data_IF_188720852888
#
_entry.id   IF_188720852888
#
_cell.length_a   1.000
_cell.length_b   1.000
_cell.length_c   1.000
_cell.angle_alpha   90.00
_cell.angle_beta   90.00
_cell.angle_gamma   90.00
#
_symmetry.space_group_name_H-M   'P 1'
#
loop_
_entity.id
_entity.type
_entity.pdbx_description
1 polymer ?
#
# COMPACT_ATOMS: atom_id res chain seq x y z
N UNK A 1 -8.64 4.27 10.62
CA UNK A 1 -7.79 3.61 10.80
C UNK A 1 -6.45 4.18 10.16
N UNK A 2 -5.39 4.34 10.65
CA UNK A 2 -4.22 4.99 10.23
C UNK A 2 -3.88 4.06 9.13
N UNK A 3 -3.24 4.30 7.72
CA UNK A 3 -2.69 3.65 6.59
C UNK A 3 -1.52 4.50 5.84
N UNK A 4 -0.93 4.03 5.04
CA UNK A 4 -0.31 4.60 4.46
C UNK A 4 -0.70 4.21 2.37
N UNK A 5 -0.50 5.43 1.77
CA UNK A 5 -1.41 4.66 0.66
C UNK A 5 -0.28 5.33 -0.17
N UNK A 6 -0.20 4.84 -1.85
CA UNK A 6 0.42 5.36 -2.87
C UNK A 6 -0.74 6.10 -3.59
N UNK A 7 -0.59 7.55 -3.67
CA UNK A 7 -1.66 7.89 -4.21
C UNK A 7 -1.30 8.74 -5.83
N UNK A 8 0.08 8.83 -5.98
CA UNK A 8 0.71 8.84 -7.03
C UNK A 8 2.65 8.40 -7.00
N UNK A 9 3.24 7.53 -8.05
CA UNK A 9 4.50 7.16 -7.93
C UNK A 9 4.80 8.08 -8.22
N UNK A 10 6.25 8.33 -7.52
CA UNK A 10 7.01 9.53 -7.14
C UNK A 10 8.48 9.31 -7.51
N UNK A 11 9.25 9.74 -7.54
CA UNK A 11 10.87 9.46 -7.42
C UNK A 11 11.30 9.07 -5.83
N UNK A 12 10.81 10.40 -5.28
CA UNK A 12 11.42 10.56 -4.06
C UNK A 12 10.27 10.17 -3.23
N UNK A 13 9.15 9.82 -3.42
CA UNK A 13 8.15 8.44 -2.61
C UNK A 13 7.18 9.37 -1.88
N UNK A 14 6.95 11.03 -1.85
CA UNK A 14 6.12 11.53 -1.66
C UNK A 14 4.62 11.65 -2.08
N UNK A 15 4.47 10.62 -2.99
CA UNK A 15 3.10 10.59 -3.09
C UNK A 15 2.69 9.29 -2.45
N UNK A 16 3.60 8.80 -1.33
CA UNK A 16 3.19 7.44 0.03
C UNK A 16 2.62 8.47 1.00
N UNK A 17 1.80 8.49 1.36
CA UNK A 17 1.29 9.83 2.16
C UNK A 17 0.35 8.70 3.34
N UNK A 18 0.27 9.39 4.32
CA UNK A 18 -0.18 9.10 5.71
C UNK A 18 -1.48 8.96 5.84
N UNK A 19 -2.37 8.25 5.92
CA UNK A 19 -4.09 8.61 5.80
C UNK A 19 -5.34 8.12 6.82
N UNK A 20 -6.36 8.28 6.90
CA UNK A 20 -7.24 7.44 8.03
C UNK A 20 -8.18 6.97 6.85
N UNK A 21 -8.58 5.71 7.21
CA UNK A 21 -9.36 4.53 6.12
C UNK A 21 -10.73 4.37 7.70
N UNK A 22 -11.47 3.97 6.79
CA UNK A 22 -12.34 3.29 8.21
C UNK A 22 -12.00 1.73 8.16
N UNK A 23 -12.61 1.18 9.23
CA UNK A 23 -12.11 -0.05 9.62
C UNK A 23 -13.18 -1.49 9.05
N UNK A 24 -12.61 -1.83 8.15
CA UNK A 24 -12.86 -2.90 7.31
C UNK A 24 -13.98 -3.74 8.40
N UNK A 25 -15.21 -4.06 7.70
CA UNK A 25 -15.68 -5.23 8.17
C UNK A 25 -15.72 -6.91 7.22
N UNK A 26 -15.21 -7.78 7.85
CA UNK A 26 -14.62 -8.89 6.95
C UNK A 26 -16.62 -9.48 6.59
N UNK A 27 -16.83 -10.16 5.19
CA UNK A 27 -17.71 -11.07 4.59
C UNK A 27 -17.20 -12.46 5.13
N UNK A 28 -18.39 -12.99 5.01
CA UNK A 28 -18.79 -14.81 5.80
C UNK A 28 -16.69 -15.64 5.48
N UNK A 29 -16.47 -15.46 4.33
CA UNK A 29 -15.34 -15.95 4.36
C UNK A 29 -13.97 -15.18 4.37
N UNK A 30 -14.02 -13.92 4.70
CA UNK A 30 -12.92 -13.15 5.29
C UNK A 30 -12.46 -13.06 6.53
N UNK A 31 -11.01 -12.44 6.77
CA UNK A 31 -11.08 -11.95 8.43
C UNK A 31 -10.29 -11.26 8.19
N UNK A 32 -10.35 -9.94 9.48
CA UNK A 32 -9.89 -8.71 9.78
C UNK A 32 -8.34 -8.97 10.65
N UNK A 33 -7.27 -8.64 10.00
CA UNK A 33 -6.10 -8.65 10.16
C UNK A 33 -5.84 -7.56 11.28
N UNK A 34 -5.51 -7.31 12.45
CA UNK A 34 -4.95 -6.45 13.02
C UNK A 34 -3.17 -6.38 12.91
N UNK A 35 -2.87 -5.54 12.08
CA UNK A 35 -1.46 -5.35 12.12
C UNK A 35 -0.78 -4.84 13.46
N UNK A 36 0.08 -5.64 13.65
CA UNK A 36 1.40 -5.18 14.77
C UNK A 36 2.44 -4.26 14.38
N UNK A 37 3.13 -5.09 13.19
CA UNK A 37 4.03 -4.71 12.50
C UNK A 37 3.75 -5.12 11.05
N UNK A 38 5.02 -4.33 9.91
CA UNK A 38 5.57 -5.04 8.97
C UNK A 38 6.47 -4.41 8.23
N UNK A 39 7.33 -5.24 7.32
CA UNK A 39 8.21 -5.09 6.61
C UNK A 39 8.23 -3.88 5.28
N UNK A 40 9.31 -3.72 5.37
CA UNK A 40 9.27 -3.37 4.04
C UNK A 40 10.32 -4.38 3.28
N UNK A 41 9.71 -4.78 1.75
CA UNK A 41 10.23 -5.65 0.74
C UNK A 41 10.95 -4.24 -0.27
N UNK A 42 11.62 -5.04 -1.58
CA UNK A 42 12.25 -3.96 -2.37
C UNK A 42 11.00 -3.97 -3.67
N UNK A 43 9.76 -4.80 -3.21
CA UNK A 43 8.63 -4.90 -4.44
C UNK A 43 7.90 -3.74 -3.62
N UNK A 44 7.62 -3.24 -2.60
CA UNK A 44 7.12 -1.84 -2.20
C UNK A 44 7.71 -0.44 -2.40
N UNK A 45 8.94 -0.55 -2.82
CA UNK A 45 9.87 0.53 -3.09
C UNK A 45 9.55 0.58 -4.75
N UNK A 46 9.64 -0.48 -5.89
CA UNK A 46 9.61 -0.54 -7.09
C UNK A 46 7.68 -0.01 -7.48
N UNK A 47 7.00 -0.26 -6.86
CA UNK A 47 5.54 -0.30 -6.79
C UNK A 47 5.20 1.53 -6.36
N UNK A 48 5.87 2.36 -5.46
CA UNK A 48 5.89 3.37 -5.13
C UNK A 48 6.89 4.51 -5.85
N UNK A 49 7.65 4.10 -6.62
CA UNK A 49 8.55 4.58 -7.51
C UNK A 49 8.10 4.84 -8.81
N UNK A 50 8.13 6.52 -9.70
CA UNK A 50 7.99 6.51 -10.55
C UNK A 50 9.45 6.21 -11.62
N UNK A 51 10.17 5.73 -11.28
CA UNK A 51 11.66 5.49 -11.78
C UNK A 51 11.87 3.85 -12.15
N UNK A 52 11.19 2.97 -11.53
CA UNK A 52 11.20 1.32 -10.95
C UNK A 52 10.01 1.05 -11.99
N UNK A 53 9.74 -0.13 -12.06
CA UNK A 53 8.72 -0.49 -12.87
C UNK A 53 8.80 -2.23 -12.08
N UNK A 54 7.15 -2.13 -11.53
CA UNK A 54 6.79 -3.43 -10.83
C UNK A 54 5.51 -4.38 -11.80
N UNK A 55 6.10 -5.34 -12.33
CA UNK A 55 4.87 -6.10 -13.42
C UNK A 55 3.50 -6.36 -12.68
N UNK A 56 2.40 -5.78 -13.42
CA UNK A 56 1.25 -6.03 -12.59
C UNK A 56 0.64 -4.79 -11.42
N UNK A 57 1.47 -3.79 -11.25
CA UNK A 57 1.50 -2.92 -10.43
C UNK A 57 -0.21 -2.05 -10.85
N UNK A 58 -1.13 -1.89 -9.97
CA UNK A 58 -2.04 -1.23 -10.43
C UNK A 58 -2.79 -0.55 -9.02
N UNK A 59 -2.17 0.86 -8.88
CA UNK A 59 -2.11 1.04 -7.56
C UNK A 59 -3.67 1.97 -7.28
N UNK A 60 -4.34 1.73 -5.68
CA UNK A 60 -3.66 1.62 -4.65
C UNK A 60 -3.96 0.01 -4.54
N UNK A 61 -3.34 -0.75 -5.72
CA UNK A 61 -3.37 -2.76 -5.22
C UNK A 61 -1.98 -3.07 -5.65
N UNK A 62 -1.17 -2.92 -4.15
CA UNK A 62 0.04 -3.84 -4.55
C UNK A 62 0.02 -5.38 -4.56
N UNK A 63 0.11 -5.87 -5.60
CA UNK A 63 -0.07 -7.13 -6.29
C UNK A 63 1.24 -8.37 -5.21
#
# INVERSE_FOLDING_TARGET
MDAYEVRETDADYEGLVRTERERPTPADDEVVVRIRACSLNYRDLAIASSELAYPGADPPVVP
#
